data_IF_544728133785
#
_entry.id   IF_544728133785
#
_cell.length_a   1.000
_cell.length_b   1.000
_cell.length_c   1.000
_cell.angle_alpha   90.00
_cell.angle_beta   90.00
_cell.angle_gamma   90.00
#
_symmetry.space_group_name_H-M   'P 1'
#
loop_
_entity.id
_entity.type
_entity.pdbx_description
1 polymer ?
#
# COMPACT_ATOMS: atom_id res chain seq x y z
N UNK A 1 -37.31 40.09 4.85
CA UNK A 1 -35.79 39.10 5.27
C UNK A 1 -36.43 38.04 5.73
N UNK A 2 -36.15 37.22 5.36
CA UNK A 2 -36.63 35.70 5.96
C UNK A 2 -35.27 35.04 5.89
N UNK A 3 -35.04 34.30 7.35
CA UNK A 3 -33.62 33.38 7.31
C UNK A 3 -34.17 31.67 7.26
N UNK A 4 -33.50 31.61 6.18
CA UNK A 4 -33.87 30.04 5.66
C UNK A 4 -32.86 29.40 6.22
N UNK A 5 -33.46 29.18 7.51
CA UNK A 5 -33.12 27.66 8.59
C UNK A 5 -32.64 26.45 7.54
N UNK A 6 -31.18 25.98 7.60
CA UNK A 6 -30.76 24.76 6.81
C UNK A 6 -31.40 23.72 8.05
N UNK A 7 -31.73 23.05 7.30
CA UNK A 7 -32.02 21.53 7.94
C UNK A 7 -30.91 20.81 7.91
N UNK A 8 -30.45 20.67 8.88
CA UNK A 8 -28.94 19.98 8.74
C UNK A 8 -29.59 18.65 9.42
N UNK A 9 -29.81 17.31 8.71
CA UNK A 9 -30.59 16.23 9.35
C UNK A 9 -29.32 15.56 10.08
N UNK A 10 -29.25 15.48 11.54
CA UNK A 10 -27.98 14.71 12.47
C UNK A 10 -27.21 13.39 12.03
N UNK A 11 -26.42 13.20 11.59
CA UNK A 11 -26.01 11.97 11.75
C UNK A 11 -26.96 10.73 12.12
N UNK A 12 -27.44 10.20 11.44
CA UNK A 12 -28.45 9.21 12.22
C UNK A 12 -27.02 7.74 12.63
N UNK A 13 -26.82 7.54 13.79
CA UNK A 13 -26.11 6.53 14.30
C UNK A 13 -26.51 5.22 13.42
N UNK A 14 -25.90 4.70 12.74
CA UNK A 14 -25.76 3.11 12.25
C UNK A 14 -25.94 2.22 13.41
N UNK A 15 -26.86 2.01 13.05
CA UNK A 15 -27.53 0.54 14.15
C UNK A 15 -26.07 -0.60 14.28
N UNK A 16 -25.71 -0.50 15.37
CA UNK A 16 -25.00 -1.76 16.09
C UNK A 16 -25.46 -2.49 14.98
N UNK A 17 -23.85 -3.22 14.49
CA UNK A 17 -23.96 -4.51 13.65
C UNK A 17 -24.68 -5.30 14.32
N UNK A 18 -25.39 -6.02 13.94
CA UNK A 18 -25.93 -7.10 14.73
C UNK A 18 -25.03 -8.50 14.86
N UNK A 19 -24.77 -8.66 16.03
CA UNK A 19 -23.89 -9.50 16.78
C UNK A 19 -23.55 -10.86 15.91
N UNK A 20 -24.25 -11.33 14.89
CA UNK A 20 -24.84 -12.81 14.41
C UNK A 20 -23.61 -12.67 12.92
N UNK A 21 -23.00 -11.89 12.61
CA UNK A 21 -22.12 -11.90 11.22
C UNK A 21 -20.51 -12.75 11.21
N UNK A 22 -20.27 -13.66 13.28
CA UNK A 22 -19.04 -13.87 13.30
C UNK A 22 -18.62 -15.41 12.66
N UNK A 23 -19.11 -16.14 11.88
CA UNK A 23 -18.46 -16.97 11.09
C UNK A 23 -19.17 -17.10 9.72
N UNK A 24 -17.87 -16.69 9.08
CA UNK A 24 -18.42 -17.05 7.33
C UNK A 24 -17.32 -18.06 6.91
N UNK A 25 -18.04 -18.95 6.99
CA UNK A 25 -17.12 -20.31 6.75
C UNK A 25 -15.97 -20.34 5.69
N UNK A 26 -16.13 -19.40 4.99
CA UNK A 26 -14.90 -19.29 3.56
C UNK A 26 -13.90 -18.30 4.02
N UNK A 27 -13.45 -17.70 5.29
CA UNK A 27 -12.62 -17.06 5.47
C UNK A 27 -11.98 -18.20 6.44
N UNK A 28 -10.91 -18.56 6.13
CA UNK A 28 -9.40 -19.33 6.72
C UNK A 28 -8.51 -18.46 6.23
N UNK A 29 -7.43 -18.45 7.21
CA UNK A 29 -5.85 -17.62 6.87
C UNK A 29 -5.49 -18.74 6.12
N UNK A 30 -5.66 -19.72 6.13
CA UNK A 30 -4.92 -20.83 5.04
C UNK A 30 -5.18 -20.18 3.33
N UNK A 31 -6.73 -19.45 3.20
CA UNK A 31 -6.75 -18.67 1.74
C UNK A 31 -6.06 -17.69 1.53
N UNK A 32 -5.63 -17.03 2.48
CA UNK A 32 -4.40 -15.20 2.61
C UNK A 32 -3.08 -16.18 1.90
N UNK A 33 -2.88 -17.23 2.65
CA UNK A 33 -1.43 -17.88 1.93
C UNK A 33 -1.89 -18.61 0.76
N UNK A 34 -2.55 -18.67 0.32
CA UNK A 34 -2.92 -19.50 -0.93
C UNK A 34 -2.72 -17.96 -2.19
N UNK A 35 -3.76 -17.12 -1.56
CA UNK A 35 -3.48 -16.08 -2.38
C UNK A 35 -2.43 -15.66 -2.51
N UNK A 36 -1.62 -15.64 -1.20
CA UNK A 36 -0.38 -14.73 -1.46
C UNK A 36 1.00 -16.17 -2.15
N UNK A 37 0.89 -16.81 -2.10
CA UNK A 37 1.63 -17.68 -2.79
C UNK A 37 1.36 -17.57 -4.27
N UNK A 38 -0.02 -17.95 -4.98
CA UNK A 38 -0.05 -18.01 -6.22
C UNK A 38 0.24 -16.59 -6.75
N UNK A 39 0.16 -15.19 -6.00
CA UNK A 39 1.00 -13.98 -6.71
C UNK A 39 2.34 -13.99 -6.48
N UNK A 40 2.61 -14.56 -5.59
CA UNK A 40 4.12 -14.77 -5.37
C UNK A 40 4.83 -15.51 -6.35
N UNK A 41 4.14 -16.71 -6.73
CA UNK A 41 4.76 -17.55 -7.69
C UNK A 41 4.71 -17.12 -9.02
N UNK A 42 3.49 -16.20 -9.58
CA UNK A 42 3.01 -15.79 -10.86
C UNK A 42 4.39 -14.20 -10.73
N UNK A 43 5.12 -13.65 -9.73
CA UNK A 43 5.50 -12.48 -9.49
C UNK A 43 7.01 -13.28 -10.17
N UNK A 44 7.32 -14.64 -9.34
CA UNK A 44 8.51 -15.10 -9.28
C UNK A 44 8.56 -15.61 -10.83
N UNK A 45 8.32 -15.97 -11.10
CA UNK A 45 7.79 -17.16 -12.79
C UNK A 45 8.05 -15.55 -13.68
N UNK A 46 7.54 -14.32 -13.60
CA UNK A 46 7.58 -13.28 -14.47
C UNK A 46 9.08 -12.78 -14.56
N UNK A 47 9.89 -12.50 -13.06
CA UNK A 47 10.96 -12.09 -13.24
C UNK A 47 12.21 -13.16 -13.51
N UNK A 48 11.63 -14.60 -13.29
CA UNK A 48 12.57 -15.21 -14.15
C UNK A 48 12.74 -15.41 -15.77
N UNK A 49 11.49 -15.15 -16.45
CA UNK A 49 11.55 -15.03 -17.55
C UNK A 49 11.81 -14.11 -18.41
N UNK A 50 11.97 -12.66 -17.19
CA UNK A 50 13.01 -12.05 -17.67
C UNK A 50 14.37 -11.93 -17.83
N UNK A 51 14.87 -12.99 -16.54
CA UNK A 51 16.20 -13.43 -16.21
C UNK A 51 16.97 -13.97 -17.17
N UNK A 52 16.20 -14.89 -17.91
CA UNK A 52 16.75 -16.68 -18.79
C UNK A 52 16.76 -15.60 -20.11
N UNK A 53 16.21 -14.43 -20.84
CA UNK A 53 16.05 -14.11 -21.50
C UNK A 53 14.79 -14.75 -22.92
N UNK A 54 14.02 -15.41 -21.89
CA UNK A 54 12.93 -15.82 -22.37
C UNK A 54 12.09 -14.89 -23.33
N UNK A 55 12.05 -13.78 -23.42
CA UNK A 55 11.23 -13.00 -24.79
C UNK A 55 12.54 -12.19 -25.20
N UNK A 56 13.53 -12.86 -25.96
CA UNK A 56 14.49 -12.18 -26.66
C UNK A 56 13.50 -11.00 -27.60
N UNK A 57 12.49 -11.09 -27.86
CA UNK A 57 11.66 -9.57 -28.97
C UNK A 57 11.80 -8.85 -28.28
N UNK A 58 12.02 -8.66 -26.86
CA UNK A 58 11.53 -7.37 -25.86
C UNK A 58 12.67 -6.76 -25.63
N UNK A 59 13.76 -7.41 -25.35
CA UNK A 59 15.34 -7.17 -24.85
C UNK A 59 15.83 -6.36 -25.83
N UNK A 60 15.76 -6.82 -27.06
CA UNK A 60 16.42 -5.71 -28.65
C UNK A 60 15.12 -4.89 -29.06
N UNK A 61 14.01 -4.79 -28.15
CA UNK A 61 13.16 -3.53 -28.63
C UNK A 61 14.25 -2.20 -28.43
N UNK A 62 14.76 -1.49 -29.36
CA UNK A 62 14.87 -0.40 -29.33
C UNK A 62 13.62 0.66 -28.50
N UNK A 63 12.38 0.50 -28.83
CA UNK A 63 11.02 1.17 -28.52
C UNK A 63 11.05 0.32 -26.86
N UNK A 64 10.53 1.72 -25.76
CA UNK A 64 10.41 1.52 -24.48
C UNK A 64 9.02 0.84 -24.10
N UNK A 65 7.87 1.87 -25.29
CA UNK A 65 6.92 1.20 -25.04
C UNK A 65 6.74 -0.46 -25.37
N UNK A 66 7.28 -1.38 -26.02
CA UNK A 66 6.99 -2.46 -25.75
C UNK A 66 7.12 -2.78 -24.67
N UNK A 67 8.04 -2.51 -23.79
CA UNK A 67 8.48 -3.35 -22.08
C UNK A 67 7.05 -2.52 -21.62
N UNK A 68 6.79 -1.28 -21.86
CA UNK A 68 5.62 -0.55 -20.70
C UNK A 68 4.49 -1.31 -21.11
N UNK A 69 4.16 -1.58 -22.19
CA UNK A 69 3.07 -2.85 -22.48
C UNK A 69 2.76 -3.75 -22.12
N UNK A 70 4.06 -4.53 -22.02
CA UNK A 70 4.31 -6.06 -21.58
C UNK A 70 3.95 -5.65 -20.36
N UNK A 71 4.63 -4.71 -19.20
CA UNK A 71 5.01 -4.48 -17.84
C UNK A 71 3.07 -4.41 -17.59
N UNK A 72 2.57 -3.86 -18.08
CA UNK A 72 1.19 -3.28 -18.15
C UNK A 72 -0.05 -4.94 -18.51
N UNK A 73 0.37 -5.63 -19.34
CA UNK A 73 -0.20 -7.10 -19.53
C UNK A 73 0.06 -7.75 -18.33
N UNK A 74 1.55 -8.14 -17.99
CA UNK A 74 1.58 -8.70 -16.41
C UNK A 74 0.84 -7.93 -15.64
N UNK A 75 0.69 -6.97 -15.14
CA UNK A 75 -0.17 -6.59 -14.00
C UNK A 75 -1.66 -6.96 -13.86
N UNK A 76 -1.52 -6.59 -15.86
CA UNK A 76 -3.27 -7.19 -16.05
C UNK A 76 -3.98 -9.00 -15.65
N UNK A 77 -3.04 -9.21 -15.95
CA UNK A 77 -2.72 -10.38 -15.56
C UNK A 77 -2.59 -10.93 -13.99
N UNK A 78 -2.10 -10.33 -13.54
CA UNK A 78 -1.63 -10.27 -12.07
C UNK A 78 -3.13 -9.81 -11.02
N UNK A 79 -3.38 -8.45 -11.67
CA UNK A 79 -5.12 -8.34 -11.31
C UNK A 79 -6.13 -9.41 -11.47
N UNK A 80 -6.11 -9.65 -12.65
CA UNK A 80 -7.06 -11.07 -12.49
C UNK A 80 -6.99 -11.85 -11.69
N UNK A 81 -5.85 -12.70 -11.74
CA UNK A 81 -5.45 -13.93 -10.80
C UNK A 81 -5.99 -13.22 -9.08
N UNK A 82 -5.94 -12.22 -8.78
CA UNK A 82 -6.48 -11.22 -7.64
C UNK A 82 -7.76 -11.48 -7.44
N UNK A 83 -8.35 -11.07 -8.38
CA UNK A 83 -9.66 -10.78 -8.88
C UNK A 83 -10.27 -12.35 -8.25
N UNK A 84 -9.85 -13.42 -9.33
CA UNK A 84 -10.45 -14.46 -9.28
C UNK A 84 -10.48 -15.06 -7.92
N UNK A 85 -9.11 -15.50 -7.21
CA UNK A 85 -8.38 -15.72 -6.10
C UNK A 85 -9.47 -14.99 -4.92
N UNK A 86 -9.34 -13.70 -4.63
CA UNK A 86 -10.60 -12.73 -3.97
C UNK A 86 -11.87 -13.25 -3.89
N UNK A 87 -12.65 -13.17 -4.84
CA UNK A 87 -13.66 -13.70 -4.66
C UNK A 87 -13.99 -15.28 -4.99
N UNK A 88 -13.26 -16.15 -4.87
CA UNK A 88 -13.46 -17.22 -4.84
C UNK A 88 -13.46 -17.68 -2.87
N UNK A 89 -12.12 -17.01 -2.22
CA UNK A 89 -11.73 -17.05 -1.07
C UNK A 89 -12.36 -15.85 0.18
N UNK A 90 -12.77 -14.95 -0.31
CA UNK A 90 -12.73 -13.59 0.30
C UNK A 90 -14.05 -13.19 0.14
N UNK A 91 -14.31 -11.84 0.45
CA UNK A 91 -15.42 -11.23 0.43
C UNK A 91 -15.29 -10.13 -0.64
N UNK A 92 -16.46 -9.95 -1.40
CA UNK A 92 -16.59 -9.70 -2.98
C UNK A 92 -16.12 -8.53 -2.58
N UNK A 93 -16.39 -6.84 -1.76
CA UNK A 93 -16.52 -5.95 -1.37
C UNK A 93 -15.59 -5.27 -0.90
N UNK A 94 -14.39 -6.42 -0.83
CA UNK A 94 -12.70 -6.14 -0.44
C UNK A 94 -12.25 -5.35 -1.87
N UNK A 95 -12.67 -5.95 -3.16
CA UNK A 95 -12.09 -6.05 -3.96
C UNK A 95 -12.84 -4.24 -4.62
N UNK A 96 -13.80 -3.75 -4.35
CA UNK A 96 -14.00 -2.45 -4.43
C UNK A 96 -13.58 -1.41 -3.17
N UNK A 97 -13.82 -1.80 -2.26
CA UNK A 97 -13.71 -0.79 -0.95
C UNK A 97 -12.26 0.03 -1.37
N UNK A 98 -11.10 -0.20 -2.06
CA UNK A 98 -10.00 0.48 -1.82
C UNK A 98 -10.00 1.57 -3.39
N UNK A 99 -11.36 1.40 -3.90
CA UNK A 99 -11.29 2.23 -4.98
C UNK A 99 -12.60 3.40 -5.04
N UNK A 100 -12.47 4.03 -3.71
CA UNK A 100 -13.56 5.24 -3.55
C UNK A 100 -12.26 6.50 -3.99
N UNK A 101 -13.35 6.98 -5.14
CA UNK A 101 -12.61 8.37 -5.69
C UNK A 101 -11.58 9.42 -4.54
N UNK A 102 -12.37 9.99 -3.72
CA UNK A 102 -12.17 10.64 -2.90
C UNK A 102 -10.87 10.02 -1.79
N UNK A 103 -10.67 8.87 -1.85
CA UNK A 103 -9.36 8.59 -0.62
C UNK A 103 -8.09 8.32 -1.83
N UNK A 104 -8.44 8.21 -2.91
CA UNK A 104 -7.59 8.69 -4.25
C UNK A 104 -6.87 10.05 -4.12
N UNK A 105 -8.16 10.60 -4.59
CA UNK A 105 -7.79 12.34 -4.64
C UNK A 105 -7.05 12.87 -3.26
N UNK A 106 -7.31 12.61 -2.18
CA UNK A 106 -6.67 12.73 -0.76
C UNK A 106 -5.14 12.46 -0.99
N UNK A 107 -5.36 10.81 -1.46
CA UNK A 107 -3.89 10.44 -0.80
C UNK A 107 -3.19 10.89 -2.47
N UNK A 108 -3.36 10.96 -3.29
CA UNK A 108 -2.64 12.02 -4.23
C UNK A 108 -1.89 13.39 -3.75
N UNK A 109 -3.12 13.63 -3.39
CA UNK A 109 -2.87 15.83 -2.75
C UNK A 109 -1.57 15.52 -1.94
N UNK A 110 -1.74 14.25 -0.42
CA UNK A 110 -0.95 14.25 0.42
C UNK A 110 0.06 13.82 0.12
N UNK A 111 0.43 12.37 -0.97
CA UNK A 111 1.28 11.68 -1.38
C UNK A 111 2.51 12.68 -2.14
N UNK A 112 1.54 13.53 -3.03
CA UNK A 112 2.48 14.75 -3.87
C UNK A 112 3.06 15.58 -2.79
N UNK A 113 2.74 16.01 -1.81
CA UNK A 113 3.10 16.98 -0.96
C UNK A 113 4.28 16.45 0.01
N UNK A 114 4.03 14.96 0.24
CA UNK A 114 5.16 14.91 0.83
C UNK A 114 6.70 14.17 0.36
N UNK A 115 5.69 13.96 -1.15
CA UNK A 115 7.28 13.30 -1.97
C UNK A 115 7.23 14.67 -2.34
N UNK A 116 7.44 15.87 -2.28
CA UNK A 116 7.48 17.64 -2.71
C UNK A 116 8.83 17.90 -1.85
N UNK A 117 8.44 17.05 -0.30
CA UNK A 117 8.84 17.96 0.78
C UNK A 117 10.18 17.05 1.21
N UNK A 118 9.59 15.45 0.69
CA UNK A 118 11.50 14.68 0.94
C UNK A 118 12.44 15.50 -0.45
N UNK A 119 11.79 15.77 -1.22
CA UNK A 119 12.09 15.56 -2.72
C UNK A 119 13.40 17.65 -2.09
N UNK A 120 12.60 17.98 -1.50
CA UNK A 120 13.01 19.59 -1.03
C UNK A 120 14.08 19.27 -0.26
N UNK A 121 13.87 18.14 0.87
CA UNK A 121 14.65 18.13 1.97
C UNK A 121 15.99 17.70 1.20
N UNK A 122 15.95 16.14 0.70
CA UNK A 122 16.65 15.53 -0.31
C UNK A 122 17.69 16.57 -1.10
N UNK A 123 17.35 17.73 -1.85
CA UNK A 123 17.76 18.79 -2.40
C UNK A 123 18.63 19.78 -1.95
N UNK A 124 18.33 19.97 -0.41
CA UNK A 124 19.79 20.67 0.51
C UNK A 124 20.83 19.48 0.89
N UNK A 125 20.43 18.20 1.00
CA UNK A 125 21.44 17.57 1.26
C UNK A 125 22.35 16.94 -0.16
N UNK A 126 21.89 16.92 -1.36
CA UNK A 126 22.58 16.37 -2.11
C UNK A 126 22.84 17.56 -3.55
N UNK A 127 23.17 18.75 -3.73
CA UNK A 127 23.56 19.72 -4.72
C UNK A 127 23.22 19.32 -6.03
N UNK A 128 24.24 18.40 -6.43
CA UNK A 128 24.45 17.63 -7.46
C UNK A 128 23.07 17.16 -8.16
N UNK A 129 21.98 17.19 -7.34
CA UNK A 129 20.47 16.17 -7.95
C UNK A 129 19.85 17.44 -8.52
N UNK A 130 20.20 19.01 -8.53
CA UNK A 130 19.35 20.25 -9.50
C UNK A 130 19.72 19.80 -10.84
N UNK A 131 20.49 19.28 -11.66
CA UNK A 131 20.94 19.52 -12.77
C UNK A 131 20.01 18.34 -13.65
N UNK A 132 19.42 17.37 -13.18
CA UNK A 132 18.37 16.71 -13.58
C UNK A 132 17.46 16.74 -14.06
N UNK A 133 16.60 17.64 -13.31
CA UNK A 133 15.22 17.88 -13.47
C UNK A 133 14.70 18.89 -13.83
N UNK A 134 15.63 20.21 -14.72
CA UNK A 134 15.22 21.14 -15.65
C UNK A 134 15.07 20.97 -16.83
N UNK A 135 14.72 18.97 -17.54
CA UNK A 135 14.12 18.75 -18.99
C UNK A 135 12.47 18.05 -18.86
N UNK A 136 12.17 18.96 -19.61
CA UNK A 136 10.45 18.42 -19.98
C UNK A 136 11.03 17.09 -20.27
N UNK A 137 11.73 16.70 -21.10
CA UNK A 137 11.78 14.92 -21.59
C UNK A 137 12.21 13.95 -19.99
N UNK A 138 12.93 14.34 -19.09
CA UNK A 138 12.64 13.74 -17.91
C UNK A 138 11.62 13.78 -17.06
N UNK A 139 10.80 14.78 -17.13
CA UNK A 139 9.72 14.88 -16.27
C UNK A 139 8.22 14.03 -17.30
N UNK A 140 8.41 14.28 -18.28
CA UNK A 140 7.58 12.88 -18.97
C UNK A 140 8.32 11.61 -19.14
N UNK A 141 9.23 10.76 -19.07
CA UNK A 141 10.21 9.89 -18.81
C UNK A 141 9.65 9.33 -17.58
N UNK A 142 9.54 10.31 -16.09
CA UNK A 142 9.18 10.34 -14.72
C UNK A 142 7.32 9.66 -14.89
N UNK A 143 7.10 10.66 -15.19
CA UNK A 143 5.73 10.61 -15.33
C UNK A 143 5.05 8.97 -15.75
N UNK A 144 5.32 8.92 -17.35
CA UNK A 144 4.94 7.66 -18.22
C UNK A 144 5.24 6.39 -17.00
N UNK A 145 6.93 6.68 -16.43
CA UNK A 145 6.89 5.49 -15.85
C UNK A 145 6.26 5.52 -13.96
N UNK A 146 6.08 6.70 -13.53
CA UNK A 146 5.17 6.44 -12.42
C UNK A 146 3.36 6.13 -12.64
N UNK A 147 3.02 6.61 -13.56
CA UNK A 147 1.85 6.10 -14.29
C UNK A 147 1.11 4.66 -14.46
N UNK A 148 2.20 4.47 -15.47
CA UNK A 148 2.24 3.19 -16.12
C UNK A 148 3.04 1.53 -15.31
N UNK A 149 3.68 1.82 -14.49
CA UNK A 149 4.40 1.14 -13.96
C UNK A 149 4.90 0.99 -12.57
N UNK A 150 4.80 2.32 -11.84
CA UNK A 150 4.68 2.55 -10.53
C UNK A 150 4.06 2.42 -9.80
N UNK A 151 2.41 2.82 -10.61
CA UNK A 151 1.26 2.63 -9.31
C UNK A 151 0.40 1.46 -9.99
N UNK A 152 0.24 0.84 -11.18
CA UNK A 152 0.20 -0.73 -10.84
C UNK A 152 0.54 -1.31 -10.27
N UNK A 153 2.33 -1.41 -10.05
CA UNK A 153 3.01 -2.22 -9.32
C UNK A 153 2.46 -2.14 -7.86
N UNK A 154 3.00 -1.00 -7.00
CA UNK A 154 2.41 -0.17 -5.89
C UNK A 154 1.38 -0.96 -5.35
N UNK A 155 -0.09 -1.02 -6.42
CA UNK A 155 -1.07 -1.10 -6.08
C UNK A 155 -1.37 -2.19 -6.14
N UNK A 156 -1.07 -3.65 -6.41
CA UNK A 156 -1.07 -4.90 -6.72
C UNK A 156 -0.08 -5.42 -5.27
N UNK A 157 1.29 -4.62 -5.25
CA UNK A 157 1.88 -5.36 -4.07
C UNK A 157 1.39 -4.80 -2.36
N UNK A 158 0.83 -3.63 -2.37
CA UNK A 158 0.18 -2.50 -0.97
C UNK A 158 -1.48 -3.90 -1.09
N UNK A 159 -1.88 -4.18 -2.14
CA UNK A 159 -3.23 -4.80 -1.84
C UNK A 159 -2.79 -5.97 -1.41
N UNK A 160 -1.96 -6.91 -1.98
CA UNK A 160 -1.78 -8.43 -1.88
C UNK A 160 -0.94 -7.95 -0.10
N UNK A 161 0.13 -7.29 -0.04
CA UNK A 161 0.56 -7.39 1.24
C UNK A 161 0.75 -6.85 2.50
N UNK A 162 -0.08 -5.97 2.26
CA UNK A 162 -0.55 -4.83 3.54
C UNK A 162 -2.46 -4.94 3.39
N UNK A 163 -3.10 -4.73 2.74
CA UNK A 163 -4.41 -4.57 2.88
C UNK A 163 -5.17 -5.97 2.73
N UNK A 164 -5.10 -6.79 2.19
CA UNK A 164 -5.46 -7.88 2.52
C UNK A 164 -4.95 -8.69 4.17
N UNK A 165 -3.56 -8.63 3.98
CA UNK A 165 -3.48 -9.10 5.53
C UNK A 165 -4.53 -8.70 6.84
N UNK A 166 -4.13 -7.35 6.83
CA UNK A 166 -4.95 -6.85 7.61
C UNK A 166 -6.27 -7.04 8.01
N UNK A 167 -7.02 -7.15 6.58
CA UNK A 167 -8.61 -7.33 6.52
C UNK A 167 -8.84 -8.91 7.16
N UNK A 168 -8.02 -9.72 7.05
CA UNK A 168 -7.81 -11.42 7.30
C UNK A 168 -7.64 -11.32 9.13
N UNK A 169 -6.63 -10.96 8.93
CA UNK A 169 -6.49 -10.34 10.68
C UNK A 169 -7.99 -9.97 11.33
N UNK A 170 -8.53 -8.66 11.36
CA UNK A 170 -9.72 -8.10 11.47
C UNK A 170 -11.15 -9.33 11.64
N UNK A 171 -11.05 -9.87 10.50
CA UNK A 171 -12.32 -10.34 10.32
C UNK A 171 -12.02 -11.55 10.52
N UNK A 172 -11.24 -12.52 11.36
CA UNK A 172 -10.96 -13.13 12.09
C UNK A 172 -10.91 -13.33 13.53
N UNK A 173 -10.92 -11.92 13.94
CA UNK A 173 -10.71 -11.69 15.16
C UNK A 173 -9.51 -12.19 15.82
N UNK A 174 -8.02 -12.05 15.15
CA UNK A 174 -6.88 -12.57 15.78
C UNK A 174 -6.90 -11.41 16.95
N UNK A 175 -6.61 -12.24 17.69
CA UNK A 175 -5.80 -11.73 18.82
C UNK A 175 -4.29 -10.73 17.98
N UNK A 176 -3.76 -9.89 18.87
CA UNK A 176 -2.86 -8.98 19.12
C UNK A 176 -1.55 -9.38 18.73
N UNK A 177 -0.98 -10.41 19.34
CA UNK A 177 0.29 -11.53 18.90
C UNK A 177 -0.14 -11.96 17.99
N UNK A 178 -0.91 -12.82 17.37
CA UNK A 178 -1.36 -13.47 16.26
C UNK A 178 -1.23 -12.47 15.38
N UNK A 179 -1.87 -11.35 15.01
CA UNK A 179 -1.94 -10.51 14.30
C UNK A 179 -0.69 -10.02 13.57
N UNK A 180 0.28 -9.38 15.18
CA UNK A 180 1.93 -9.13 14.45
C UNK A 180 2.61 -10.53 14.18
N UNK A 181 2.78 -11.76 14.81
CA UNK A 181 3.15 -12.74 13.82
C UNK A 181 2.59 -12.99 12.70
N UNK A 182 1.53 -12.95 11.94
CA UNK A 182 0.79 -12.89 10.97
C UNK A 182 1.72 -11.52 10.01
N UNK A 183 1.95 -10.30 10.30
CA UNK A 183 2.44 -8.93 9.48
C UNK A 183 3.87 -9.46 9.11
N UNK A 184 4.58 -9.98 10.43
CA UNK A 184 5.86 -10.41 9.89
C UNK A 184 6.48 -11.60 9.37
N UNK A 185 5.35 -12.93 9.35
CA UNK A 185 5.17 -13.56 8.20
C UNK A 185 4.96 -13.05 6.77
N UNK A 186 3.71 -12.52 6.38
CA UNK A 186 3.60 -11.42 5.46
C UNK A 186 5.09 -10.86 4.83
N UNK A 187 5.34 -9.59 5.62
CA UNK A 187 6.79 -9.13 5.61
C UNK A 187 7.93 -10.06 4.99
N UNK A 188 8.21 -11.02 5.59
CA UNK A 188 9.01 -11.81 5.46
C UNK A 188 8.60 -12.56 4.01
N UNK A 189 7.74 -13.26 4.03
CA UNK A 189 7.59 -13.61 2.41
C UNK A 189 7.54 -12.84 1.38
N UNK A 190 7.02 -11.46 1.54
CA UNK A 190 7.21 -10.00 0.83
C UNK A 190 9.00 -10.41 0.62
N UNK A 191 9.78 -10.09 1.56
CA UNK A 191 11.43 -10.25 1.13
C UNK A 191 11.53 -11.05 0.04
N UNK A 192 10.89 -12.62 0.45
CA UNK A 192 11.39 -13.83 0.11
C UNK A 192 11.57 -13.78 -1.53
N UNK A 193 9.65 -13.11 -1.92
CA UNK A 193 9.51 -12.81 -3.64
C UNK A 193 10.43 -11.53 -4.04
N UNK A 194 11.26 -11.03 -3.44
CA UNK A 194 12.19 -10.33 -4.20
C UNK A 194 13.30 -10.92 -4.32
N UNK A 195 14.21 -11.93 -3.68
CA UNK A 195 15.04 -12.84 -3.90
C UNK A 195 15.78 -12.98 -5.50
N UNK A 196 14.80 -13.18 -6.67
CA UNK A 196 15.29 -13.40 -7.76
C UNK A 196 15.59 -12.00 -8.50
N UNK A 197 14.82 -10.91 -8.22
CA UNK A 197 15.45 -9.64 -8.36
C UNK A 197 16.54 -9.26 -7.80
N UNK A 198 16.94 -9.57 -6.69
CA UNK A 198 17.93 -8.93 -6.10
C UNK A 198 18.99 -9.91 -6.15
N UNK A 199 18.86 -10.73 -6.11
CA UNK A 199 20.31 -11.80 -6.37
C UNK A 199 20.58 -11.96 -6.94
N UNK A 200 19.69 -12.60 -7.91
CA UNK A 200 19.92 -12.90 -9.77
C UNK A 200 19.74 -12.29 -10.95
N UNK A 201 19.00 -11.10 -10.63
CA UNK A 201 19.21 -10.21 -11.84
C UNK A 201 19.87 -8.98 -11.44
N UNK A 202 19.84 -8.55 -10.41
CA UNK A 202 20.60 -6.99 -10.10
C UNK A 202 22.30 -7.92 -9.37
N UNK A 203 22.62 -9.19 -9.25
CA UNK A 203 23.51 -9.65 -8.57
C UNK A 203 24.39 -8.91 -6.93
N UNK A 204 23.16 -8.53 -6.68
CA UNK A 204 23.30 -7.93 -5.36
C UNK A 204 23.49 -8.98 -4.12
N UNK A 205 24.45 -8.59 -2.99
CA UNK A 205 24.76 -9.56 -1.91
C UNK A 205 23.46 -9.78 -1.14
N UNK A 206 23.20 -10.82 -0.38
CA UNK A 206 21.86 -11.36 0.56
C UNK A 206 21.65 -9.83 1.75
N UNK A 207 22.65 -9.05 2.16
CA UNK A 207 22.18 -8.43 3.05
C UNK A 207 21.41 -6.80 2.53
N UNK A 208 21.04 -7.38 0.89
CA UNK A 208 20.51 -6.39 0.40
C UNK A 208 19.19 -6.58 0.42
N UNK A 209 18.66 -7.70 1.12
CA UNK A 209 17.26 -8.15 1.22
C UNK A 209 16.98 -7.48 2.41
N UNK A 210 17.79 -6.59 3.13
CA UNK A 210 17.25 -5.74 4.47
C UNK A 210 16.63 -4.82 3.91
N UNK A 211 16.51 -4.23 2.45
CA UNK A 211 15.82 -3.01 2.04
C UNK A 211 14.57 -3.54 1.83
N UNK A 212 14.34 -4.47 1.28
CA UNK A 212 12.60 -4.94 0.92
C UNK A 212 12.50 -5.49 2.15
N UNK A 213 13.10 -5.93 3.10
CA UNK A 213 12.52 -6.44 4.93
C UNK A 213 12.03 -4.68 5.41
N UNK A 214 12.56 -4.03 5.58
CA UNK A 214 12.44 -2.66 6.55
C UNK A 214 11.61 -2.11 5.58
N UNK A 215 11.62 -2.21 4.26
CA UNK A 215 10.48 -1.12 3.05
C UNK A 215 9.05 -1.97 3.86
N UNK A 216 9.34 -3.16 3.80
CA UNK A 216 7.91 -4.18 4.07
C UNK A 216 7.13 -3.68 5.21
N UNK A 217 8.01 -4.02 6.46
CA UNK A 217 7.85 -3.32 7.64
C UNK A 217 7.41 -1.94 7.65
N UNK A 218 7.79 -0.87 6.92
CA UNK A 218 7.49 1.03 6.97
C UNK A 218 5.68 0.90 6.09
N UNK A 219 5.91 -0.05 5.37
CA UNK A 219 4.65 0.12 4.76
C UNK A 219 3.77 -0.44 5.17
N UNK A 220 3.62 -1.16 6.25
CA UNK A 220 3.08 -2.23 6.87
C UNK A 220 2.65 -1.05 8.13
N UNK A 221 3.32 0.02 8.85
CA UNK A 221 2.92 0.92 9.56
C UNK A 221 2.20 1.82 8.84
N UNK A 222 2.35 2.52 7.65
CA UNK A 222 1.84 3.02 7.33
C UNK A 222 0.53 2.81 7.03
N UNK A 223 0.49 1.68 6.11
CA UNK A 223 -1.21 1.37 5.92
C UNK A 223 -1.85 0.70 7.35
N UNK A 224 -1.39 0.19 8.29
CA UNK A 224 -2.22 0.64 9.54
C UNK A 224 -2.37 1.28 10.15
N UNK A 225 -1.46 2.74 10.05
CA UNK A 225 -1.80 3.71 10.45
C UNK A 225 -3.14 4.48 9.65
N UNK A 226 -2.66 4.52 8.28
CA UNK A 226 -4.03 5.38 7.43
C UNK A 226 -5.15 4.37 7.26
N UNK A 227 -5.13 3.28 7.01
CA UNK A 227 -6.12 2.06 6.34
C UNK A 227 -6.90 2.83 5.32
N UNK A 228 -5.74 3.06 4.77
CA UNK A 228 -5.55 3.67 3.16
C UNK A 228 -5.10 3.31 1.92
N UNK A 229 -5.54 1.97 1.40
CA UNK A 229 -4.16 1.49 0.48
C UNK A 229 -4.04 2.80 -0.74
N UNK A 230 -5.21 3.53 -0.71
CA UNK A 230 -4.40 4.40 -2.08
C UNK A 230 -3.38 5.33 -1.84
N UNK A 231 -3.75 5.71 -0.46
CA UNK A 231 -2.36 6.54 0.07
C UNK A 231 -1.49 5.75 -0.14
N UNK A 232 -1.09 4.62 0.59
CA UNK A 232 0.20 3.39 0.79
C UNK A 232 0.63 3.70 -0.39
N UNK A 233 -0.15 2.96 -1.74
CA UNK A 233 0.05 2.77 -2.86
C UNK A 233 0.95 3.88 -3.67
N UNK A 234 0.53 5.23 -3.92
CA UNK A 234 1.27 6.21 -4.01
C UNK A 234 2.45 6.59 -3.23
N UNK A 235 2.40 6.64 -2.15
CA UNK A 235 3.34 6.74 -1.28
C UNK A 235 4.55 5.94 -1.63
N UNK A 236 4.19 4.41 -1.89
CA UNK A 236 5.38 3.73 -2.96
C UNK A 236 5.64 4.03 -3.84
N UNK A 237 4.55 4.06 -4.63
CA UNK A 237 5.16 4.56 -5.95
C UNK A 237 6.00 5.70 -6.17
N UNK A 238 5.50 6.60 -5.40
CA UNK A 238 6.70 7.83 -5.32
C UNK A 238 8.02 7.50 -5.05
N UNK A 239 8.24 6.71 -3.93
CA UNK A 239 9.12 6.12 -3.61
C UNK A 239 10.02 5.35 -4.47
N UNK A 240 9.03 4.84 -5.07
CA UNK A 240 9.91 3.57 -6.34
C UNK A 240 10.85 4.36 -7.38
N UNK A 241 10.17 5.58 -7.43
CA UNK A 241 10.49 6.54 -8.68
C UNK A 241 11.65 7.71 -8.32
N UNK A 242 11.75 7.96 -7.50
CA UNK A 242 12.89 9.20 -6.48
C UNK A 242 13.94 8.94 -7.77
N UNK A 243 14.27 8.47 -7.94
CA UNK A 243 15.64 8.05 -8.79
C UNK A 243 16.09 8.59 -9.99
N UNK A 244 14.28 8.31 -10.82
CA UNK A 244 14.37 9.66 -12.21
C UNK A 244 14.70 11.23 -11.65
N UNK A 245 14.16 11.43 -10.56
CA UNK A 245 14.76 12.88 -10.84
C UNK A 245 16.55 13.59 -10.12
N UNK A 246 16.87 12.50 -9.39
CA UNK A 246 17.95 12.59 -8.56
C UNK A 246 19.26 11.67 -8.81
N UNK A 247 18.87 10.64 -10.33
CA UNK A 247 19.51 10.00 -10.40
C UNK A 247 20.01 8.39 -9.16
N UNK A 248 20.59 7.35 -9.81
CA UNK A 248 20.66 6.43 -9.24
C UNK A 248 21.06 7.11 -7.42
N UNK A 249 20.26 7.44 -6.12
CA UNK A 249 21.13 7.30 -5.28
C UNK A 249 21.43 6.00 -4.42
N UNK A 250 23.05 5.57 -4.25
CA UNK A 250 22.92 4.21 -3.50
C UNK A 250 22.30 3.73 -2.70
N UNK A 251 22.32 4.93 -1.56
CA UNK A 251 21.58 5.15 -0.85
C UNK A 251 20.12 5.72 -0.50
N UNK A 252 19.09 4.80 -0.54
CA UNK A 252 17.45 4.73 -0.36
C UNK A 252 17.28 5.71 1.22
N UNK A 253 16.65 7.15 1.31
CA UNK A 253 16.76 7.23 2.81
C UNK A 253 15.28 7.40 3.49
N UNK A 254 14.84 6.05 4.48
CA UNK A 254 13.65 6.04 4.93
C UNK A 254 13.46 6.87 5.93
N UNK A 255 14.61 7.41 6.53
CA UNK A 255 14.29 8.30 7.57
C UNK A 255 13.16 8.94 7.72
N UNK A 256 12.98 9.97 6.80
CA UNK A 256 11.60 10.74 6.39
C UNK A 256 10.19 10.04 6.45
N UNK A 257 10.29 8.92 5.67
CA UNK A 257 9.19 8.24 5.24
C UNK A 257 8.69 7.71 6.94
N UNK A 258 9.75 6.70 7.48
CA UNK A 258 9.33 6.64 8.61
C UNK A 258 8.89 7.44 10.02
N UNK A 259 9.19 9.15 9.04
CA UNK A 259 9.37 9.76 10.91
C UNK A 259 7.51 10.59 10.08
N UNK A 260 7.14 10.79 8.75
CA UNK A 260 6.10 10.68 8.80
C UNK A 260 4.79 10.07 8.86
N UNK A 261 5.63 8.48 8.86
CA UNK A 261 4.68 7.59 9.08
C UNK A 261 3.85 7.29 10.27
N UNK A 262 5.19 7.58 11.31
CA UNK A 262 5.27 7.59 12.93
C UNK A 262 4.07 8.70 13.44
N UNK A 263 4.37 9.90 12.78
CA UNK A 263 3.68 11.04 13.11
C UNK A 263 2.14 10.78 12.75
N UNK A 264 1.66 10.83 11.66
CA UNK A 264 0.44 9.78 11.27
C UNK A 264 -0.27 9.33 12.33
N UNK A 265 0.46 8.32 12.06
CA UNK A 265 0.35 7.08 13.68
C UNK A 265 -0.75 7.85 14.99
N UNK A 266 0.41 9.03 15.58
CA UNK A 266 0.87 9.36 16.44
C UNK A 266 -0.98 10.31 16.77
N UNK A 267 -0.56 11.68 15.19
CA UNK A 267 -2.25 11.74 15.19
C UNK A 267 -3.62 11.30 15.48
N UNK A 268 -3.45 10.22 14.85
CA UNK A 268 -4.51 9.61 14.60
C UNK A 268 -5.19 8.98 15.85
N UNK A 269 -4.27 8.15 16.56
CA UNK A 269 -4.26 6.95 17.55
C UNK A 269 -4.90 8.17 19.01
N UNK A 270 -4.06 9.52 18.78
CA UNK A 270 -5.23 10.97 19.79
C UNK A 270 -6.53 10.92 19.11
N UNK A 271 -7.39 11.09 18.19
CA UNK A 271 -8.39 11.63 18.15
C UNK A 271 -9.09 10.20 17.90
N UNK A 272 -8.52 9.00 17.81
CA UNK A 272 -9.43 7.74 18.04
C UNK A 272 -9.55 7.41 19.22
N UNK A 273 -8.60 7.76 20.03
CA UNK A 273 -8.51 7.91 21.73
C UNK A 273 -9.89 8.95 21.93
N UNK A 274 -9.71 10.20 21.59
CA UNK A 274 -10.97 11.12 22.15
C UNK A 274 -12.33 10.41 21.75
N UNK A 275 -12.41 9.93 20.36
CA UNK A 275 -13.79 9.12 20.34
C UNK A 275 -14.21 8.90 20.96
N UNK A 276 -13.60 7.54 21.54
CA UNK A 276 -14.14 6.38 22.16
C UNK A 276 -14.01 6.68 24.11
N UNK A 277 -13.44 8.06 24.69
CA UNK A 277 -13.45 8.96 25.84
C UNK A 277 -15.09 9.27 25.54
N UNK A 278 -15.80 9.94 24.62
CA UNK A 278 -16.96 10.63 24.49
C UNK A 278 -18.06 9.62 24.38
N UNK A 279 -17.74 8.55 23.89
CA UNK A 279 -19.01 7.30 24.17
C UNK A 279 -19.20 6.68 25.49
N UNK A 280 -18.05 6.62 25.97
CA UNK A 280 -17.65 5.72 27.34
C UNK A 280 -18.80 7.04 28.17
N UNK A 281 -18.49 8.42 28.44
CA UNK A 281 -19.30 9.31 28.59
C UNK A 281 -21.06 9.59 29.31
N UNK A 282 -21.45 9.17 28.01
CA UNK A 282 -22.60 8.83 27.60
C UNK A 282 -23.35 7.62 27.59
N UNK A 283 -22.48 6.43 28.30
CA UNK A 283 -23.24 5.19 28.60
C UNK A 283 -23.39 4.51 30.32
N UNK A 284 -23.50 5.78 30.76
CA UNK A 284 -23.70 5.48 32.70
C UNK A 284 -25.00 5.70 32.99
N UNK A 285 -25.62 4.93 32.98
CA UNK A 285 -27.01 4.81 33.54
C UNK A 285 -26.88 5.54 34.76
N UNK A 286 -27.36 7.11 35.16
CA UNK A 286 -27.13 7.17 36.60
C UNK A 286 -28.03 6.38 37.46
N UNK A 287 -27.50 5.68 38.32
CA UNK A 287 -27.75 4.31 39.14
C UNK A 287 -29.34 5.15 40.41
N UNK A 288 -29.01 6.35 40.24
CA UNK A 288 -30.31 7.36 41.26
C UNK A 288 -31.54 7.63 40.52
N UNK A 289 -32.40 6.63 40.25
CA UNK A 289 -33.97 7.01 39.99
C UNK A 289 -35.10 5.28 40.26
N UNK A 290 -35.10 5.26 40.95
CA UNK A 290 -35.90 4.22 41.42
C UNK A 290 -36.26 4.33 43.23
N UNK A 291 -36.94 5.45 43.80
CA UNK A 291 -37.37 5.04 45.26
C UNK A 291 -38.84 5.26 44.44
#
# INVERSE_FOLDING_TARGET
>A
MSKQDSDIEPYSAAAAPSPDTTHNPRLKIWNLWVILLANGAFALLTNLLFFFDGIPLFKNSTSRWALIFLGLLIYSLQAGLIFVLVRKFALNHWLQRPFHAVQWLWALAVGLTLWLLTNAFLFFKLPEATLRLNSGQSFWRFFTTFLLNSIPGALIEEFLFRYLPVRYAHMMQLSRTKTLLLFMAVVVFFTITHIPAYLWQYKYTLWSLWNPFTMGIAFFFVYYATRNLAFTTLFHAFHNNSWYLFGHAEHKDYSFIILVSIFWFLLRTRTQATLWQDDESHESPNPKASV
#
